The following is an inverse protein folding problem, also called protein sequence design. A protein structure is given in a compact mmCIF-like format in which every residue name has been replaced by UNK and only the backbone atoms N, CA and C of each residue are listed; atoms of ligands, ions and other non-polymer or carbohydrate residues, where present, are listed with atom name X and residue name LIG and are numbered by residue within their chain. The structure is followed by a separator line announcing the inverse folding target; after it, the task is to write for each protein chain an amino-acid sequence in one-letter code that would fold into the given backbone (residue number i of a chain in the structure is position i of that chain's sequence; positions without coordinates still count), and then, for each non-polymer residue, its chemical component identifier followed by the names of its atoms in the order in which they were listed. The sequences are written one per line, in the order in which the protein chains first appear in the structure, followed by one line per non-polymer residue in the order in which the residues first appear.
data_IF_060742431945
#
_entry.id   IF_060742431945
#
_cell.length_a   1.000
_cell.length_b   1.000
_cell.length_c   1.000
_cell.angle_alpha   90.00
_cell.angle_beta   90.00
_cell.angle_gamma   90.00
#
_symmetry.space_group_name_H-M   'P 1'
#
loop_
_entity.id
_entity.type
_entity.pdbx_description
1 polymer ?
#
# COMPACT_ATOMS: atom_id res chain seq x y z
N UNK A 1 26.50 0.59 -12.95
CA UNK A 1 25.69 0.06 -13.81
C UNK A 1 25.14 -1.21 -13.95
N UNK A 2 24.40 -1.58 -13.05
CA UNK A 2 24.06 -3.08 -12.79
C UNK A 2 23.80 -3.47 -13.60
N UNK A 3 24.59 -5.17 -13.92
CA UNK A 3 23.99 -5.79 -15.30
C UNK A 3 22.98 -6.55 -15.41
N UNK A 4 22.06 -6.12 -16.18
CA UNK A 4 20.22 -6.78 -16.59
C UNK A 4 21.16 -7.95 -17.73
N UNK A 5 21.32 -8.78 -17.54
CA UNK A 5 21.04 -10.22 -18.32
C UNK A 5 21.05 -11.74 -17.79
N UNK A 6 19.42 -12.12 -17.85
CA UNK A 6 19.53 -13.30 -17.15
C UNK A 6 18.38 -13.82 -15.73
N UNK A 7 17.97 -13.41 -15.96
CA UNK A 7 16.51 -13.90 -15.14
C UNK A 7 15.07 -12.69 -15.30
N UNK A 8 14.12 -12.93 -15.74
CA UNK A 8 12.74 -11.76 -15.76
C UNK A 8 12.68 -12.16 -14.36
N UNK A 9 12.88 -11.51 -13.39
CA UNK A 9 12.35 -11.63 -12.52
C UNK A 9 10.50 -11.58 -12.22
N UNK A 10 9.88 -10.62 -13.50
CA UNK A 10 9.03 -10.21 -13.57
C UNK A 10 8.82 -9.16 -12.40
N UNK A 11 9.98 -8.04 -12.25
CA UNK A 11 9.76 -7.27 -11.61
C UNK A 11 9.21 -5.38 -12.73
N UNK A 12 8.80 -5.83 -13.30
CA UNK A 12 7.94 -4.77 -14.61
C UNK A 12 6.49 -5.03 -13.70
N UNK A 13 6.00 -6.37 -14.35
CA UNK A 13 4.68 -6.33 -13.97
C UNK A 13 4.55 -6.33 -12.22
N UNK A 14 5.58 -6.78 -11.29
CA UNK A 14 5.17 -6.51 -10.07
C UNK A 14 4.87 -5.04 -9.35
N UNK A 15 6.06 -4.48 -9.99
CA UNK A 15 5.79 -3.07 -10.19
C UNK A 15 4.60 -2.18 -10.95
N UNK A 16 4.37 -2.71 -11.84
CA UNK A 16 3.29 -2.37 -12.32
C UNK A 16 1.87 -2.61 -11.21
N UNK A 17 1.56 -3.47 -10.89
CA UNK A 17 0.66 -4.47 -10.02
C UNK A 17 0.64 -3.76 -8.07
N UNK A 18 1.82 -3.01 -7.72
CA UNK A 18 2.43 -2.69 -6.45
C UNK A 18 1.18 -2.00 -6.17
N UNK A 19 0.87 -0.66 -6.80
CA UNK A 19 0.27 0.51 -6.36
C UNK A 19 -1.37 0.30 -6.31
N UNK A 20 -1.59 -0.62 -7.33
CA UNK A 20 -3.35 -1.51 -7.38
C UNK A 20 -3.14 -1.90 -6.15
N UNK A 21 -2.22 -3.26 -5.58
CA UNK A 21 -2.03 -3.62 -4.53
C UNK A 21 -2.24 -2.75 -3.06
N UNK A 22 -0.92 -1.69 -2.97
CA UNK A 22 -1.12 -0.46 -1.95
C UNK A 22 -2.60 0.25 -1.85
N UNK A 23 -2.89 0.36 -2.80
CA UNK A 23 -4.54 1.01 -2.86
C UNK A 23 -5.73 0.54 -2.04
N UNK A 24 -5.71 -1.31 -2.30
CA UNK A 24 -6.48 -2.48 -2.17
C UNK A 24 -7.48 -2.30 -3.17
N UNK A 25 -6.83 -2.36 -4.47
CA UNK A 25 -7.76 -2.05 -5.79
C UNK A 25 -7.35 -3.64 -6.34
N UNK A 26 -6.83 -4.48 -6.06
CA UNK A 26 -6.57 -6.14 -6.44
C UNK A 26 -7.62 -6.61 -5.65
N UNK A 27 -8.36 -7.68 -5.73
CA UNK A 27 -9.09 -9.18 -5.26
C UNK A 27 -7.91 -9.94 -4.74
N UNK A 28 -8.27 -10.72 -3.44
CA UNK A 28 -7.26 -11.65 -3.14
C UNK A 28 -6.55 -12.36 -4.30
N UNK A 29 -6.96 -12.55 -4.65
CA UNK A 29 -6.54 -14.07 -5.93
C UNK A 29 -5.58 -12.60 -6.67
N UNK A 30 -5.42 -12.07 -7.46
CA UNK A 30 -4.47 -10.75 -7.83
C UNK A 30 -3.70 -10.34 -7.33
N UNK A 31 -3.88 -10.22 -5.86
CA UNK A 31 -2.73 -9.98 -4.74
C UNK A 31 -1.67 -10.65 -4.78
N UNK A 32 -2.15 -12.21 -4.95
CA UNK A 32 -1.30 -13.08 -4.45
C UNK A 32 0.33 -13.40 -5.59
N UNK A 33 0.24 -12.70 -6.53
CA UNK A 33 1.43 -13.29 -7.08
C UNK A 33 2.89 -11.74 -6.38
N UNK A 34 1.95 -10.48 -6.49
CA UNK A 34 2.83 -9.42 -6.09
C UNK A 34 3.23 -9.70 -4.82
N UNK A 35 2.16 -10.42 -3.60
CA UNK A 35 3.14 -10.65 -2.05
C UNK A 35 3.95 -11.66 -2.36
N UNK A 36 3.97 -12.85 -3.31
CA UNK A 36 5.08 -13.82 -3.21
C UNK A 36 6.49 -13.29 -3.72
N UNK A 37 6.07 -12.15 -5.13
CA UNK A 37 6.77 -11.46 -5.95
C UNK A 37 7.99 -10.44 -4.71
N UNK A 38 7.13 -9.32 -3.76
CA UNK A 38 7.75 -8.92 -2.76
C UNK A 38 8.52 -9.72 -1.51
N UNK A 39 8.43 -11.17 -0.89
CA UNK A 39 9.08 -12.02 -0.39
C UNK A 39 10.03 -11.72 -1.34
N UNK A 40 10.26 -12.41 -2.55
CA UNK A 40 11.56 -12.98 -2.83
C UNK A 40 12.61 -11.65 -3.47
N UNK A 41 11.95 -10.62 -3.97
CA UNK A 41 12.79 -9.40 -4.72
C UNK A 41 13.04 -8.24 -3.49
N UNK A 42 14.70 -7.95 -3.38
CA UNK A 42 14.90 -7.12 -2.80
C UNK A 42 14.02 -6.14 -3.12
N UNK A 43 14.35 -5.55 -4.32
CA UNK A 43 14.11 -4.35 -5.48
C UNK A 43 12.94 -3.80 -5.13
N UNK A 44 11.93 -5.03 -5.36
CA UNK A 44 10.69 -4.88 -5.29
C UNK A 44 10.13 -4.04 -3.93
N UNK A 45 11.09 -4.90 -2.61
CA UNK A 45 10.48 -4.24 -1.16
C UNK A 45 11.09 -2.52 -0.92
N UNK A 46 11.90 -2.97 -1.49
CA UNK A 46 12.62 -1.10 -1.56
C UNK A 46 11.56 -0.17 -1.78
N UNK A 47 11.05 -0.48 -3.07
CA UNK A 47 10.24 0.05 -4.05
C UNK A 47 8.35 0.16 -2.94
N UNK A 48 8.59 -1.05 -2.56
CA UNK A 48 7.48 -0.53 -1.24
C UNK A 48 7.62 0.13 -0.78
N UNK A 49 8.60 0.05 -0.09
CA UNK A 49 8.86 0.64 1.45
C UNK A 49 9.21 2.39 0.97
N UNK A 50 9.07 3.04 -0.56
CA UNK A 50 9.28 4.55 -0.82
C UNK A 50 7.49 4.74 -0.87
N UNK A 51 7.15 3.88 -1.52
CA UNK A 51 5.42 3.98 -2.26
C UNK A 51 4.68 4.39 -0.50
N UNK A 52 4.99 3.28 0.62
CA UNK A 52 4.38 3.26 1.48
C UNK A 52 4.99 4.71 2.39
N UNK A 53 5.86 4.80 2.45
CA UNK A 53 6.47 6.32 2.99
C UNK A 53 5.78 7.13 2.41
N UNK A 54 5.68 7.21 0.96
CA UNK A 54 5.09 8.84 0.28
C UNK A 54 3.78 8.92 0.87
N UNK A 55 3.06 7.58 0.75
CA UNK A 55 1.26 7.22 1.31
C UNK A 55 1.04 7.64 2.42
N UNK A 56 1.92 7.62 3.29
CA UNK A 56 2.05 7.58 4.88
C UNK A 56 1.78 9.48 5.24
N UNK A 57 2.66 9.93 4.23
CA UNK A 57 3.47 11.65 4.23
C UNK A 57 2.04 12.36 3.81
N UNK A 58 1.38 11.84 2.59
CA UNK A 58 -0.15 12.59 1.73
C UNK A 58 -0.99 11.91 3.04
N UNK A 59 -1.02 11.03 3.61
CA UNK A 59 -2.12 10.86 5.11
C UNK A 59 -1.84 11.73 5.99
N UNK A 60 -0.82 11.61 6.65
CA UNK A 60 -0.65 12.97 7.61
C UNK A 60 -1.21 14.05 7.15
N UNK A 61 -0.52 14.37 6.44
CA UNK A 61 -1.17 16.33 5.77
C UNK A 61 -2.36 15.94 5.50
N UNK A 62 -2.96 14.99 4.89
CA UNK A 62 -4.60 15.32 5.07
C UNK A 62 -5.09 15.19 6.31
N UNK A 63 -4.79 14.63 7.12
CA UNK A 63 -5.12 14.62 8.42
C UNK A 63 -5.13 16.31 9.40
N UNK A 64 -3.46 16.11 9.31
CA UNK A 64 -3.42 17.75 10.01
C UNK A 64 -3.81 18.72 9.16
N UNK A 65 -4.15 18.75 7.92
CA UNK A 65 -4.54 20.26 7.73
C UNK A 65 -6.28 19.68 7.07
N UNK A 66 -6.82 18.95 7.65
CA UNK A 66 -8.59 18.32 8.35
C UNK A 66 -8.58 19.10 9.60
N UNK A 67 -8.72 20.30 9.41
CA UNK A 67 -8.79 21.12 10.40
C UNK A 67 -10.61 21.15 11.28
N UNK A 68 -11.52 19.80 10.37
CA UNK A 68 -12.68 19.87 10.32
C UNK A 68 -12.36 18.38 10.92
N UNK A 69 -12.36 17.62 11.77
CA UNK A 69 -11.94 16.58 12.51
C UNK A 69 -13.83 15.76 12.51
N UNK A 70 -13.46 14.70 11.93
CA UNK A 70 -14.88 13.88 11.60
C UNK A 70 -15.77 14.28 12.78
N UNK A 71 -17.19 14.16 12.75
CA UNK A 71 -17.69 14.64 14.09
C UNK A 71 -17.49 13.44 15.11
N UNK A 72 -17.10 13.95 16.57
CA UNK A 72 -16.97 12.92 17.88
C UNK A 72 -18.19 11.81 18.03
N UNK A 73 -19.28 12.46 17.96
CA UNK A 73 -20.55 11.92 18.02
C UNK A 73 -20.73 10.63 17.38
N UNK A 74 -20.23 11.03 15.93
CA UNK A 74 -19.98 9.89 14.25
C UNK A 74 -19.09 8.59 15.05
N UNK A 75 -17.94 8.79 15.64
CA UNK A 75 -16.91 8.48 15.78
C UNK A 75 -17.28 7.26 16.99
N UNK A 76 -17.90 7.68 17.94
CA UNK A 76 -18.57 7.01 19.25
C UNK A 76 -19.95 6.49 18.70
N UNK A 77 -20.16 6.70 18.01
CA UNK A 77 -21.59 5.56 17.65
C UNK A 77 -20.98 4.66 16.58
N UNK A 78 -19.94 5.02 15.59
CA UNK A 78 -19.68 3.56 15.30
C UNK A 78 -18.79 2.74 16.47
N UNK A 79 -17.97 3.22 17.04
CA UNK A 79 -17.28 2.42 17.92
C UNK A 79 -18.62 1.39 19.12
N UNK A 80 -19.11 2.22 19.09
CA UNK A 80 -20.49 1.48 19.92
C UNK A 80 -20.91 0.11 19.42
N UNK A 81 -21.43 0.36 18.07
CA UNK A 81 -21.83 -0.63 16.88
C UNK A 81 -20.71 -1.99 16.68
N UNK A 82 -19.78 -1.31 16.56
CA UNK A 82 -18.55 -2.53 16.81
C UNK A 82 -18.61 -3.30 18.18
N UNK A 83 -18.69 -2.92 18.96
CA UNK A 83 -18.98 -4.05 20.68
C UNK A 83 -20.12 -4.80 20.55
N UNK A 84 -21.10 -4.63 19.72
CA UNK A 84 -22.16 -5.11 19.94
C UNK A 84 -22.21 -6.46 19.18
#
# INVERSE_FOLDING_TARGET
MQNDTVNDCGCETARAKLYDWLRGELCTEDSAPIREHLTNCANCRSEQSVCESLTEVIKRVCEDERADCAPADLRDAILRGLQA
#
